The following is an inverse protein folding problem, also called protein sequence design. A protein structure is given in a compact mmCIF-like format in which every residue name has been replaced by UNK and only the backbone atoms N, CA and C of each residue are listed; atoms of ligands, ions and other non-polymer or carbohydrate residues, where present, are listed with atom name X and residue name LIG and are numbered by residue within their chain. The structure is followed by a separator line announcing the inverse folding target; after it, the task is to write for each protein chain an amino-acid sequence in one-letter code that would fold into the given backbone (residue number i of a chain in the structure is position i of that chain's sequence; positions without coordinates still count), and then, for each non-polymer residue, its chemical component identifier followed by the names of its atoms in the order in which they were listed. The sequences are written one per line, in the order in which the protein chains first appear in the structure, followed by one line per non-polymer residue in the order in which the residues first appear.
data_IF_385311227626
#
_entry.id   IF_385311227626
#
_cell.length_a   1.000
_cell.length_b   1.000
_cell.length_c   1.000
_cell.angle_alpha   90.00
_cell.angle_beta   90.00
_cell.angle_gamma   90.00
#
_symmetry.space_group_name_H-M   'P 1'
#
loop_
_entity.id
_entity.type
_entity.pdbx_description
1 polymer ?
#
# COMPACT_ATOMS: atom_id res chain seq x y z
N UNK A 1 35.96 11.42 -12.23
CA UNK A 1 36.59 10.43 -11.86
C UNK A 1 35.80 10.25 -10.83
N UNK A 2 34.42 10.62 -10.37
CA UNK A 2 33.72 11.00 -9.32
C UNK A 2 32.36 10.10 -9.49
N UNK A 3 32.34 8.96 -9.66
CA UNK A 3 30.84 8.08 -9.97
C UNK A 3 30.95 7.12 -9.23
N UNK A 4 29.49 6.82 -8.67
CA UNK A 4 29.94 5.48 -8.08
C UNK A 4 30.09 4.23 -8.95
N UNK A 5 29.92 4.27 -10.56
CA UNK A 5 30.24 3.70 -11.53
C UNK A 5 31.75 3.45 -11.27
N UNK A 6 32.34 4.55 -11.07
CA UNK A 6 33.89 4.37 -11.26
C UNK A 6 34.76 3.67 -9.69
N UNK A 7 33.70 4.46 -8.65
CA UNK A 7 34.17 3.42 -7.62
C UNK A 7 34.04 1.74 -7.68
N UNK A 8 33.01 1.11 -8.20
CA UNK A 8 32.86 -0.07 -8.26
C UNK A 8 33.72 -1.03 -9.77
N UNK A 9 34.26 0.07 -10.60
CA UNK A 9 35.50 -0.18 -11.39
C UNK A 9 36.77 -0.20 -10.75
N UNK A 10 36.68 0.15 -9.64
CA UNK A 10 38.36 0.73 -9.06
C UNK A 10 37.59 -1.05 -7.22
N UNK A 11 36.73 -1.76 -7.64
CA UNK A 11 36.56 -2.84 -6.64
C UNK A 11 35.82 -2.65 -5.46
N UNK A 12 35.24 -0.88 -5.62
CA UNK A 12 34.61 -0.43 -4.39
C UNK A 12 33.07 -0.45 -4.30
N UNK A 13 32.87 -0.45 -3.13
CA UNK A 13 31.01 -0.27 -3.62
C UNK A 13 30.19 -1.13 -4.76
N UNK A 14 30.45 -2.45 -4.76
CA UNK A 14 30.21 -3.00 -5.18
C UNK A 14 29.05 -4.17 -5.29
N UNK A 15 28.63 -3.75 -3.88
CA UNK A 15 27.18 -4.35 -3.64
C UNK A 15 26.16 -3.71 -3.13
N UNK A 16 26.69 -2.32 -3.00
CA UNK A 16 25.46 -1.21 -3.87
C UNK A 16 25.17 -1.13 -5.13
N UNK A 17 23.37 -1.59 -5.38
CA UNK A 17 23.02 -1.79 -6.05
C UNK A 17 22.35 -0.33 -7.06
N UNK A 18 22.29 -0.35 -7.94
CA UNK A 18 22.03 1.36 -8.57
C UNK A 18 21.07 1.39 -8.75
N UNK A 19 20.36 -0.31 -9.41
CA UNK A 19 18.74 0.03 -9.83
C UNK A 19 17.87 -0.10 -8.15
N UNK A 20 18.39 -0.42 -7.05
CA UNK A 20 17.56 0.20 -6.07
C UNK A 20 17.61 1.44 -5.46
N UNK A 21 18.82 2.18 -5.56
CA UNK A 21 19.24 3.13 -5.20
C UNK A 21 18.47 4.32 -6.42
N UNK A 22 18.50 4.48 -7.37
CA UNK A 22 18.42 5.42 -8.35
C UNK A 22 16.90 4.96 -9.40
N UNK A 23 16.36 3.71 -8.81
CA UNK A 23 15.79 3.32 -9.98
C UNK A 23 15.89 3.42 -11.82
N UNK A 24 14.69 3.82 -12.39
CA UNK A 24 15.54 3.90 -14.08
C UNK A 24 15.68 5.53 -14.40
N UNK A 25 16.20 6.39 -13.36
CA UNK A 25 16.91 7.29 -13.31
C UNK A 25 17.34 7.26 -15.01
N UNK A 26 18.58 6.94 -15.18
CA UNK A 26 19.21 6.51 -16.38
C UNK A 26 18.11 6.87 -17.59
N UNK A 27 17.24 6.46 -17.76
CA UNK A 27 16.47 6.12 -18.64
C UNK A 27 15.28 7.80 -19.05
N UNK A 28 14.88 7.77 -17.69
CA UNK A 28 14.63 9.40 -17.39
C UNK A 28 14.98 10.18 -17.88
N UNK A 29 16.93 10.49 -17.71
CA UNK A 29 17.27 11.54 -17.97
C UNK A 29 17.74 10.79 -19.72
N UNK A 30 17.66 10.23 -20.64
CA UNK A 30 17.95 9.64 -21.64
C UNK A 30 16.78 10.43 -22.57
N UNK A 31 15.28 10.28 -22.03
CA UNK A 31 14.08 11.03 -22.28
C UNK A 31 14.29 12.50 -22.01
N UNK A 32 14.68 12.74 -21.39
CA UNK A 32 14.72 14.34 -21.03
C UNK A 32 15.81 15.07 -22.03
N UNK A 33 17.20 14.21 -22.32
CA UNK A 33 18.34 14.62 -22.98
C UNK A 33 17.77 14.60 -24.48
N UNK A 34 16.55 13.95 -25.61
CA UNK A 34 16.44 13.57 -26.46
C UNK A 34 15.17 15.20 -26.65
N UNK A 35 14.27 14.99 -25.70
CA UNK A 35 13.96 16.51 -25.56
C UNK A 35 14.78 17.41 -25.61
N UNK A 36 15.19 18.26 -24.49
CA UNK A 36 16.21 19.15 -24.61
C UNK A 36 16.93 19.31 -26.40
N UNK A 37 17.22 18.03 -26.51
CA UNK A 37 18.07 18.44 -27.91
C UNK A 37 17.73 18.97 -28.71
N UNK A 38 16.07 17.74 -29.01
CA UNK A 38 15.27 18.11 -29.67
C UNK A 38 14.40 19.87 -30.20
N UNK A 39 14.80 20.22 -28.45
CA UNK A 39 13.76 21.21 -28.74
C UNK A 39 14.87 22.78 -28.81
N UNK A 40 16.28 22.42 -28.64
CA UNK A 40 17.28 23.07 -28.77
C UNK A 40 17.24 23.48 -30.52
N UNK A 41 17.18 22.48 -31.21
CA UNK A 41 17.26 22.08 -32.51
C UNK A 41 16.63 22.69 -33.55
N UNK A 42 15.11 22.93 -33.23
CA UNK A 42 14.28 23.34 -33.45
C UNK A 42 14.09 24.79 -33.00
N UNK A 43 14.65 25.66 -31.99
CA UNK A 43 14.86 26.97 -31.34
C UNK A 43 16.06 27.30 -32.87
N UNK A 44 16.71 26.56 -32.68
CA UNK A 44 18.08 26.93 -33.57
C UNK A 44 17.75 26.85 -34.89
N UNK A 45 17.42 26.31 -35.75
CA UNK A 45 16.47 26.46 -36.55
C UNK A 45 15.39 27.09 -37.47
N UNK A 46 14.44 27.49 -36.35
CA UNK A 46 13.66 29.09 -35.99
C UNK A 46 14.19 30.02 -36.10
N UNK A 47 15.49 30.19 -35.27
CA UNK A 47 15.90 31.60 -35.15
C UNK A 47 17.24 31.46 -36.85
N UNK A 48 17.36 30.72 -37.14
CA UNK A 48 17.56 30.80 -38.13
C UNK A 48 17.16 31.29 -40.00
N UNK A 49 15.86 30.79 -39.64
CA UNK A 49 14.98 30.92 -40.51
C UNK A 49 13.64 31.60 -40.49
N UNK A 50 13.94 33.05 -39.93
CA UNK A 50 13.27 34.32 -39.69
C UNK A 50 12.12 34.53 -40.28
N UNK A 51 11.22 34.11 -40.45
CA UNK A 51 9.69 34.08 -41.08
C UNK A 51 8.68 32.98 -40.89
N UNK A 52 8.72 32.01 -40.21
CA UNK A 52 7.99 30.53 -39.79
C UNK A 52 7.30 30.69 -38.68
N UNK A 53 6.13 30.68 -37.92
CA UNK A 53 6.25 30.00 -36.67
C UNK A 53 6.89 29.16 -36.31
N UNK A 54 7.12 29.04 -35.20
CA UNK A 54 7.87 27.40 -34.51
C UNK A 54 6.92 26.52 -34.42
N UNK A 55 7.65 25.39 -34.44
CA UNK A 55 6.57 24.00 -34.68
C UNK A 55 6.93 23.51 -33.21
N UNK A 56 6.44 24.04 -32.45
CA UNK A 56 6.03 23.45 -30.98
C UNK A 56 5.64 22.40 -30.77
N UNK A 57 4.26 22.40 -31.37
CA UNK A 57 3.31 21.40 -31.19
C UNK A 57 3.90 20.16 -31.39
N UNK A 58 4.95 19.90 -32.90
CA UNK A 58 5.14 18.92 -32.92
C UNK A 58 6.08 18.07 -32.04
N UNK A 59 7.04 19.34 -31.44
CA UNK A 59 7.92 18.49 -30.31
C UNK A 59 7.29 18.66 -29.06
N UNK A 60 6.15 19.28 -29.11
CA UNK A 60 5.15 18.05 -27.70
C UNK A 60 4.44 17.34 -28.13
N UNK A 61 4.04 17.07 -29.04
CA UNK A 61 3.70 16.08 -29.49
C UNK A 61 4.94 14.56 -29.57
N UNK A 62 5.83 14.98 -30.13
CA UNK A 62 7.27 14.23 -29.68
C UNK A 62 7.00 13.46 -28.66
N UNK A 63 7.49 14.34 -27.79
CA UNK A 63 7.72 14.32 -26.33
C UNK A 63 6.78 13.47 -25.85
N UNK A 64 5.41 14.12 -25.16
CA UNK A 64 4.26 13.81 -24.76
C UNK A 64 3.49 12.13 -25.05
N UNK A 65 3.82 12.23 -26.81
CA UNK A 65 3.75 11.19 -27.62
C UNK A 65 4.25 9.40 -27.04
N UNK A 66 5.23 9.93 -26.63
CA UNK A 66 5.98 8.76 -26.25
C UNK A 66 6.23 8.37 -25.10
N UNK A 67 7.12 7.76 -24.68
CA UNK A 67 7.23 6.58 -23.14
C UNK A 67 7.17 7.85 -22.10
N UNK A 68 6.93 8.85 -22.26
CA UNK A 68 7.37 9.97 -20.94
C UNK A 68 6.40 9.83 -19.53
N UNK A 69 5.38 9.47 -19.54
CA UNK A 69 4.55 9.37 -18.52
C UNK A 69 4.48 8.21 -17.85
N UNK A 70 5.44 6.97 -19.05
CA UNK A 70 5.56 5.43 -18.26
C UNK A 70 6.69 5.52 -17.16
N UNK A 71 7.89 6.18 -18.16
CA UNK A 71 9.46 5.98 -17.20
C UNK A 71 9.19 6.78 -16.05
N UNK A 72 8.44 8.13 -16.13
CA UNK A 72 7.56 8.39 -14.97
C UNK A 72 7.29 8.08 -13.74
N UNK A 73 6.43 6.83 -14.02
CA UNK A 73 5.49 6.11 -13.19
C UNK A 73 6.59 4.79 -12.97
N UNK A 74 7.29 4.50 -13.70
CA UNK A 74 8.35 3.13 -13.14
C UNK A 74 9.23 3.78 -12.02
N UNK A 75 9.79 4.80 -12.23
CA UNK A 75 10.28 5.71 -11.14
C UNK A 75 9.83 5.98 -10.13
N UNK A 76 8.61 6.66 -9.95
CA UNK A 76 7.81 7.02 -8.97
C UNK A 76 7.06 6.00 -7.85
N UNK A 77 7.10 5.00 -8.53
CA UNK A 77 6.93 3.85 -7.58
C UNK A 77 7.82 2.66 -7.36
N UNK A 78 8.99 2.75 -7.63
CA UNK A 78 10.32 2.64 -6.83
C UNK A 78 10.96 3.63 -5.97
N UNK A 79 10.47 5.16 -5.97
CA UNK A 79 10.90 6.14 -5.44
C UNK A 79 11.03 5.76 -4.14
N UNK A 80 9.74 5.46 -2.90
CA UNK A 80 10.34 5.04 -1.65
C UNK A 80 11.17 3.70 -1.15
N UNK A 81 10.64 3.26 -2.04
CA UNK A 81 11.88 1.95 -2.28
C UNK A 81 13.72 2.65 -2.26
N UNK A 82 13.59 3.13 -2.95
CA UNK A 82 14.97 4.15 -2.87
C UNK A 82 15.35 4.67 -2.00
N UNK A 83 14.61 5.26 -1.53
CA UNK A 83 14.72 6.45 -0.51
C UNK A 83 15.21 5.40 1.27
N UNK A 84 14.25 4.38 1.08
CA UNK A 84 14.37 3.47 2.10
C UNK A 84 16.06 3.19 2.12
N UNK A 85 16.03 2.05 0.81
CA UNK A 85 17.51 1.67 0.48
C UNK A 85 18.57 2.82 0.89
N UNK A 86 18.24 3.87 0.62
CA UNK A 86 19.31 4.54 0.82
C UNK A 86 19.33 5.25 2.17
N UNK A 87 18.52 5.13 3.55
CA UNK A 87 18.74 5.49 4.61
C UNK A 87 19.27 4.00 5.10
N UNK A 88 19.16 2.77 4.87
CA UNK A 88 20.20 1.74 5.16
C UNK A 88 21.10 1.80 4.86
N UNK A 89 21.54 2.36 3.24
CA UNK A 89 23.32 2.37 3.14
C UNK A 89 23.76 3.59 4.09
N UNK A 90 22.98 4.53 4.52
CA UNK A 90 23.39 5.38 4.79
C UNK A 90 23.90 5.38 6.54
N UNK A 91 23.40 4.53 7.29
CA UNK A 91 23.98 4.00 8.46
C UNK A 91 25.27 2.68 8.10
N UNK A 92 25.85 2.69 7.15
CA UNK A 92 27.31 2.05 7.43
C UNK A 92 27.99 3.78 6.74
N UNK A 93 29.45 3.53 7.40
CA UNK A 93 30.55 4.12 7.49
C UNK A 93 31.25 4.32 6.18
N UNK A 94 31.35 3.50 5.48
CA UNK A 94 31.77 3.45 4.24
C UNK A 94 31.30 4.43 3.03
N UNK A 95 29.63 3.94 2.61
CA UNK A 95 28.79 4.96 2.15
C UNK A 95 28.28 5.98 2.47
N UNK A 96 28.46 6.29 3.87
CA UNK A 96 28.33 7.34 4.42
C UNK A 96 29.46 8.62 4.64
N UNK A 97 30.78 7.58 4.14
CA UNK A 97 31.62 8.68 3.86
C UNK A 97 31.46 9.46 2.27
N UNK A 98 31.71 8.51 1.54
CA UNK A 98 31.01 8.63 -0.22
C UNK A 98 29.92 9.34 -0.32
N UNK A 99 28.43 9.32 0.75
CA UNK A 99 27.40 10.22 0.48
C UNK A 99 27.76 11.60 0.87
N UNK A 100 28.49 11.72 2.20
CA UNK A 100 28.75 13.01 2.39
C UNK A 100 29.69 13.48 1.35
N UNK A 101 30.96 13.41 1.11
CA UNK A 101 32.04 14.03 -0.24
C UNK A 101 31.21 14.09 -1.59
N UNK A 102 29.93 13.44 -1.93
CA UNK A 102 29.55 13.66 -2.90
C UNK A 102 28.42 15.13 -2.60
N UNK A 103 27.30 15.05 -1.54
CA UNK A 103 27.14 15.98 -1.27
C UNK A 103 27.45 17.12 -1.09
N UNK A 104 29.01 17.24 -0.74
CA UNK A 104 29.60 18.59 -0.76
C UNK A 104 30.04 19.00 -1.65
N UNK A 105 29.50 18.29 -3.21
CA UNK A 105 29.90 19.10 -4.84
C UNK A 105 29.44 20.68 -4.38
N UNK A 106 29.48 21.15 -5.40
CA UNK A 106 28.85 22.60 -5.65
C UNK A 106 27.54 22.20 -6.74
N UNK A 107 27.64 21.46 -7.63
CA UNK A 107 26.46 20.90 -8.60
C UNK A 107 24.98 20.79 -8.12
N UNK A 108 25.24 19.73 -6.79
CA UNK A 108 24.44 19.68 -5.60
C UNK A 108 23.16 20.87 -5.10
N UNK A 109 24.06 22.39 -4.69
CA UNK A 109 23.67 23.36 -4.98
C UNK A 109 22.93 23.25 -3.30
N UNK A 110 23.51 22.41 -2.24
CA UNK A 110 23.38 22.13 -0.92
C UNK A 110 22.32 20.94 -0.61
N UNK A 111 21.94 20.70 -2.06
CA UNK A 111 20.72 19.53 -1.69
C UNK A 111 21.69 18.03 -0.92
N UNK A 112 21.22 17.54 -0.19
CA UNK A 112 21.31 16.32 0.10
C UNK A 112 20.53 15.06 -1.16
N UNK A 113 21.36 13.80 -0.99
CA UNK A 113 20.54 13.15 -1.95
C UNK A 113 19.36 12.70 -1.94
N UNK A 114 18.32 12.38 -1.04
CA UNK A 114 17.08 12.09 -0.85
C UNK A 114 15.97 13.91 -1.65
N UNK A 115 16.26 14.76 -1.20
CA UNK A 115 15.71 15.83 -2.26
C UNK A 115 15.79 15.78 -3.52
N UNK A 116 17.13 15.46 -3.82
CA UNK A 116 17.77 15.02 -5.53
C UNK A 116 16.51 14.24 -5.95
N UNK A 117 16.92 13.39 -5.31
CA UNK A 117 15.61 11.66 -5.61
C UNK A 117 14.27 12.24 -5.92
N UNK A 118 13.66 13.32 -5.17
CA UNK A 118 12.09 13.59 -5.50
C UNK A 118 11.79 14.41 -6.96
N UNK A 119 12.94 15.08 -7.49
CA UNK A 119 13.15 15.86 -8.64
C UNK A 119 12.09 14.74 -9.82
N UNK A 120 12.31 13.99 -10.50
CA UNK A 120 11.02 13.37 -11.35
C UNK A 120 9.89 13.52 -11.04
N UNK A 121 9.55 12.79 -9.84
CA UNK A 121 8.16 13.45 -9.52
C UNK A 121 7.82 14.78 -9.23
N UNK A 122 8.52 15.97 -8.54
CA UNK A 122 8.10 17.11 -8.71
C UNK A 122 7.69 17.22 -10.50
N UNK A 123 9.03 16.72 -11.20
CA UNK A 123 8.61 17.53 -12.51
C UNK A 123 7.56 17.31 -13.13
N UNK A 124 6.90 15.60 -12.57
CA UNK A 124 5.61 15.12 -13.67
C UNK A 124 4.57 16.07 -12.89
N UNK A 125 4.76 16.58 -11.45
CA UNK A 125 3.80 17.66 -11.66
C UNK A 125 2.88 18.48 -11.95
N UNK A 126 4.78 19.21 -12.57
CA UNK A 126 4.24 20.40 -13.14
C UNK A 126 4.23 20.52 -14.77
N UNK A 127 4.57 19.51 -15.35
CA UNK A 127 3.96 19.45 -16.75
C UNK A 127 2.74 19.69 -16.62
N UNK A 128 1.52 19.27 -16.16
CA UNK A 128 -0.16 19.91 -16.30
C UNK A 128 0.09 21.57 -16.02
N UNK A 129 1.28 22.20 -15.21
CA UNK A 129 0.36 24.00 -15.06
C UNK A 129 1.47 24.17 -16.28
N UNK A 130 2.63 23.44 -16.81
CA UNK A 130 2.79 24.36 -18.18
C UNK A 130 2.30 24.32 -18.99
N UNK A 131 1.34 23.05 -19.43
CA UNK A 131 0.44 22.58 -20.41
C UNK A 131 -0.78 23.85 -20.15
N UNK A 132 -1.04 23.68 -19.18
CA UNK A 132 -2.26 24.78 -18.94
C UNK A 132 -2.01 26.10 -19.25
N UNK A 133 -0.92 26.60 -18.61
CA UNK A 133 0.03 28.12 -19.27
C UNK A 133 0.00 28.37 -20.65
N UNK A 134 0.28 27.05 -21.22
CA UNK A 134 0.20 27.31 -23.04
C UNK A 134 -1.41 27.55 -23.56
N UNK A 135 -2.35 26.58 -23.22
CA UNK A 135 -2.84 26.30 -23.28
C UNK A 135 -4.11 27.57 -23.71
N UNK A 136 -3.62 28.22 -22.23
CA UNK A 136 -3.98 29.61 -21.96
C UNK A 136 -3.90 30.87 -22.71
N UNK A 137 -2.71 30.92 -23.22
CA UNK A 137 -1.67 31.90 -24.62
C UNK A 137 -2.01 31.47 -26.08
N UNK A 138 -2.81 29.89 -26.25
CA UNK A 138 -2.92 29.53 -27.71
C UNK A 138 -4.01 30.16 -28.22
N UNK A 139 -3.61 30.88 -29.59
CA UNK A 139 -4.54 30.93 -30.59
C UNK A 139 -5.49 30.33 -31.31
N UNK A 140 -4.98 29.33 -32.15
CA UNK A 140 -5.36 28.52 -32.73
C UNK A 140 -5.93 27.04 -32.12
N UNK A 141 -7.66 27.22 -32.87
CA UNK A 141 -8.73 26.38 -32.12
C UNK A 141 -7.99 24.67 -31.77
N UNK A 142 -7.08 24.19 -33.03
CA UNK A 142 -6.85 23.14 -33.35
C UNK A 142 -5.81 22.92 -32.29
N UNK A 143 -4.27 23.75 -31.85
CA UNK A 143 -3.47 23.69 -30.92
C UNK A 143 -4.05 23.50 -29.74
N UNK A 144 -5.08 24.78 -29.33
CA UNK A 144 -6.09 24.46 -27.93
C UNK A 144 -6.46 23.29 -27.69
N UNK A 145 -7.01 22.41 -28.74
CA UNK A 145 -7.85 21.23 -28.43
C UNK A 145 -6.23 20.02 -28.03
N UNK A 146 -5.29 19.92 -29.10
CA UNK A 146 -4.07 18.92 -28.74
C UNK A 146 -3.85 19.20 -27.25
N UNK A 147 -3.25 20.50 -26.95
CA UNK A 147 -2.81 20.88 -25.81
C UNK A 147 -3.41 20.12 -24.67
N UNK A 148 -4.65 20.55 -24.33
CA UNK A 148 -5.76 20.17 -23.64
C UNK A 148 -5.92 18.43 -23.41
N UNK A 149 -5.80 17.98 -24.92
CA UNK A 149 -5.93 16.41 -24.74
C UNK A 149 -4.40 15.99 -24.11
N UNK A 150 -3.05 16.98 -24.19
CA UNK A 150 -2.33 16.32 -24.25
C UNK A 150 -1.62 16.47 -21.97
N UNK A 151 -2.51 17.58 -21.86
CA UNK A 151 -3.04 18.17 -20.47
C UNK A 151 -3.62 16.90 -19.32
N UNK A 152 -4.53 16.42 -20.22
CA UNK A 152 -5.45 15.38 -19.50
C UNK A 152 -5.35 13.88 -19.52
N UNK A 153 -4.07 14.05 -20.75
CA UNK A 153 -3.28 12.46 -20.47
C UNK A 153 -2.07 12.35 -19.50
N UNK A 154 -1.37 13.60 -19.27
CA UNK A 154 -0.59 13.45 -18.18
C UNK A 154 -1.30 13.63 -16.51
N UNK A 155 -2.69 14.30 -16.75
CA UNK A 155 -3.41 14.32 -15.20
C UNK A 155 -4.41 13.17 -15.14
N UNK A 156 -4.33 12.19 -15.83
CA UNK A 156 -4.89 10.50 -15.80
C UNK A 156 -3.52 9.68 -15.54
N UNK A 157 -2.79 9.94 -16.03
CA UNK A 157 -1.54 9.69 -15.92
C UNK A 157 -0.76 9.28 -14.05
N UNK A 158 -0.90 10.75 -13.89
CA UNK A 158 -0.83 11.14 -12.22
C UNK A 158 -1.54 10.16 -11.29
N UNK A 159 -3.44 10.54 -11.27
CA UNK A 159 -4.08 9.51 -10.74
C UNK A 159 -3.85 8.56 -10.99
N UNK A 160 -3.71 7.46 -12.35
CA UNK A 160 -3.41 6.49 -12.32
C UNK A 160 -2.41 5.56 -11.36
N UNK A 161 -0.84 6.74 -11.22
CA UNK A 161 -0.10 6.48 -10.40
C UNK A 161 -0.44 6.83 -9.03
N UNK A 162 -1.26 7.41 -8.52
CA UNK A 162 -1.65 7.53 -7.09
C UNK A 162 -2.52 6.01 -6.55
N UNK A 163 -3.49 6.12 -7.62
CA UNK A 163 -4.07 4.85 -7.64
C UNK A 163 -2.64 3.75 -7.58
N UNK A 164 -2.22 3.02 -8.15
CA UNK A 164 -1.05 2.33 -8.46
C UNK A 164 0.04 2.49 -6.79
N UNK A 165 0.18 3.15 -6.51
CA UNK A 165 0.98 3.53 -5.00
C UNK A 165 0.14 3.14 -4.29
N UNK A 166 -1.08 3.29 -4.23
CA UNK A 166 -2.08 3.05 -2.95
C UNK A 166 -2.17 1.48 -2.94
N UNK A 167 -2.45 1.00 -4.45
CA UNK A 167 -2.26 -0.24 -4.75
C UNK A 167 -0.79 -0.94 -3.85
N UNK A 168 0.23 -0.40 -4.34
CA UNK A 168 1.23 -1.29 -4.13
C UNK A 168 1.34 -1.07 -2.21
N UNK A 169 1.09 -0.23 -1.64
CA UNK A 169 1.43 -0.29 -0.45
C UNK A 169 0.10 -1.25 -0.02
N UNK A 170 -1.28 -1.78 0.24
CA UNK A 170 -2.14 -2.41 0.29
C UNK A 170 -1.49 -3.63 -0.07
N UNK A 171 -1.07 -4.12 -1.51
CA UNK A 171 -0.14 -5.09 -1.42
C UNK A 171 0.29 -5.81 -0.30
N UNK A 172 1.62 -4.53 -0.22
CA UNK A 172 2.71 -4.99 0.42
C UNK A 172 2.04 -5.37 2.26
N UNK A 173 1.25 -4.37 2.51
CA UNK A 173 0.47 -4.81 3.75
C UNK A 173 -0.18 -5.93 4.18
N UNK A 174 -0.74 -6.03 2.67
CA UNK A 174 -1.42 -7.27 3.03
C UNK A 174 -0.33 -8.62 2.83
N UNK A 175 0.67 -8.89 2.03
CA UNK A 175 1.81 -9.48 1.88
C UNK A 175 2.11 -10.02 4.07
N UNK A 176 2.23 -9.09 4.37
CA UNK A 176 3.21 -9.10 5.45
C UNK A 176 1.80 -9.46 6.36
N UNK A 177 0.83 -9.15 6.17
CA UNK A 177 -0.52 -9.86 7.59
C UNK A 177 -0.70 -11.36 6.59
N UNK A 178 -0.01 -12.17 5.67
CA UNK A 178 -0.48 -13.51 5.35
C UNK A 178 0.72 -14.12 5.93
N UNK A 179 2.15 -13.61 5.99
CA UNK A 179 2.59 -14.00 7.14
C UNK A 179 3.07 -14.24 8.41
N UNK A 180 2.34 -12.94 9.04
CA UNK A 180 1.85 -12.88 10.47
C UNK A 180 0.63 -13.64 11.07
N UNK A 181 -0.27 -13.57 10.15
CA UNK A 181 -1.73 -14.41 10.54
C UNK A 181 -1.60 -15.62 10.57
N UNK A 182 -1.75 -16.48 10.90
CA UNK A 182 -1.71 -18.27 11.04
C UNK A 182 -3.44 -18.81 11.37
N UNK A 183 -3.26 -19.37 10.22
CA UNK A 183 -4.87 -20.13 9.99
C UNK A 183 -4.72 -21.20 10.70
N UNK A 184 -5.23 -21.67 12.10
CA UNK A 184 -4.86 -23.39 12.56
C UNK A 184 -5.99 -24.19 12.16
N UNK A 185 -6.11 -25.23 12.00
CA UNK A 185 -6.79 -26.35 10.94
C UNK A 185 -7.92 -26.45 12.11
N UNK A 186 -8.74 -26.82 11.74
CA UNK A 186 -10.10 -27.28 12.18
C UNK A 186 -10.23 -28.26 13.36
N UNK A 187 -9.46 -28.81 13.03
CA UNK A 187 -9.47 -29.83 14.28
C UNK A 187 -8.05 -29.15 15.38
N UNK A 188 -7.63 -28.77 14.86
CA UNK A 188 -6.24 -27.83 16.44
C UNK A 188 -7.15 -27.11 16.69
N UNK A 189 -8.31 -26.52 15.90
CA UNK A 189 -9.37 -25.18 17.04
C UNK A 189 -10.87 -25.95 17.77
N UNK A 190 -11.26 -27.07 16.85
CA UNK A 190 -12.19 -28.01 17.74
C UNK A 190 -11.79 -29.15 17.95
N UNK A 191 -11.27 -29.79 19.29
CA UNK A 191 -10.90 -31.23 19.49
C UNK A 191 -11.79 -32.30 19.13
N UNK A 192 -13.16 -32.17 18.92
CA UNK A 192 -14.25 -32.71 18.64
C UNK A 192 -14.28 -33.31 16.85
N UNK A 193 -13.69 -32.84 16.64
CA UNK A 193 -13.18 -33.11 14.70
C UNK A 193 -12.31 -34.19 14.70
N UNK A 194 -12.30 -35.29 14.62
CA UNK A 194 -11.03 -36.53 14.33
C UNK A 194 -10.79 -36.34 12.80
N UNK A 195 -10.12 -36.36 12.41
CA UNK A 195 -9.46 -36.64 11.23
C UNK A 195 -8.18 -37.33 11.05
N UNK A 196 -8.05 -38.60 10.72
CA UNK A 196 -6.77 -39.49 10.65
C UNK A 196 -5.61 -38.92 9.66
N UNK A 197 -4.51 -39.33 9.89
CA UNK A 197 -3.19 -38.54 10.02
C UNK A 197 -3.09 -38.21 8.11
N UNK A 198 -4.02 -39.35 7.67
CA UNK A 198 -3.64 -39.60 6.04
C UNK A 198 -4.39 -39.23 5.33
N UNK A 199 -5.74 -38.44 5.83
CA UNK A 199 -6.45 -37.73 5.19
C UNK A 199 -6.32 -36.06 5.73
N UNK A 200 -5.29 -35.45 6.64
CA UNK A 200 -5.45 -34.67 6.71
C UNK A 200 -4.71 -33.90 5.50
N UNK A 201 -3.36 -34.35 4.81
CA UNK A 201 -2.47 -34.03 3.93
C UNK A 201 -3.96 -33.64 2.35
N UNK A 202 -4.47 -34.53 2.22
CA UNK A 202 -5.31 -34.01 0.82
C UNK A 202 -6.60 -32.63 1.68
N UNK A 203 -6.85 -32.82 2.89
CA UNK A 203 -7.49 -31.67 3.68
C UNK A 203 -6.65 -30.14 3.31
N UNK A 204 -5.27 -30.23 3.87
CA UNK A 204 -4.43 -29.37 3.87
C UNK A 204 -3.98 -28.89 2.34
N UNK A 205 -4.08 -29.47 0.81
CA UNK A 205 -4.19 -28.96 -0.32
C UNK A 205 -5.41 -28.43 -0.97
N UNK A 206 -6.84 -29.10 -0.42
CA UNK A 206 -8.04 -28.36 -0.93
C UNK A 206 -8.27 -27.36 0.12
N UNK A 207 -7.49 -27.11 1.33
CA UNK A 207 -7.90 -25.57 2.26
C UNK A 207 -7.62 -24.39 1.75
N UNK A 208 -9.01 -23.70 0.38
CA UNK A 208 -8.07 -22.03 0.35
C UNK A 208 -8.24 -21.04 0.99
N UNK A 209 -8.05 -21.50 2.27
CA UNK A 209 -8.62 -20.66 3.69
C UNK A 209 -7.32 -19.52 3.85
N UNK A 210 -6.16 -20.25 3.13
CA UNK A 210 -4.89 -19.25 2.95
C UNK A 210 -5.13 -18.17 2.22
N UNK A 211 -5.94 -18.11 1.04
CA UNK A 211 -6.22 -17.41 0.27
C UNK A 211 -7.08 -15.98 0.27
N UNK A 212 -7.65 -16.20 2.09
CA UNK A 212 -8.40 -15.28 1.99
C UNK A 212 -7.99 -13.78 2.24
N UNK A 213 -6.98 -13.17 3.12
CA UNK A 213 -6.14 -12.33 2.57
C UNK A 213 -5.27 -11.94 1.38
N UNK A 214 -5.62 -12.90 0.09
CA UNK A 214 -4.61 -12.95 -0.84
C UNK A 214 -5.82 -11.72 -2.09
N UNK A 215 -7.34 -11.64 -1.71
CA UNK A 215 -8.34 -10.50 -2.57
C UNK A 215 -6.82 -9.46 -2.63
N UNK A 216 -7.00 -8.73 -4.15
CA UNK A 216 -6.40 -7.53 -4.45
C UNK A 216 -6.91 -6.40 -4.00
N UNK A 217 -8.27 -6.31 -3.74
CA UNK A 217 -9.15 -5.46 -3.49
C UNK A 217 -9.63 -4.72 -1.96
N UNK A 218 -9.15 -5.78 -1.47
CA UNK A 218 -9.38 -5.70 0.44
C UNK A 218 -8.57 -4.82 0.56
N UNK A 219 -9.42 -4.06 1.86
CA UNK A 219 -8.94 -2.92 2.70
C UNK A 219 -8.97 -3.57 4.01
N UNK A 220 -7.84 -3.05 4.73
CA UNK A 220 -7.89 -3.29 6.30
C UNK A 220 -8.03 -1.38 6.58
N UNK A 221 -9.26 -1.53 7.47
CA UNK A 221 -9.76 -0.68 7.99
C UNK A 221 -9.42 0.05 9.06
N UNK A 222 -8.74 -1.33 10.25
CA UNK A 222 -8.81 -0.59 11.32
C UNK A 222 -7.94 -1.77 12.05
N UNK A 223 -6.96 -1.73 13.11
CA UNK A 223 -6.62 -3.05 13.57
C UNK A 223 -5.43 -2.44 14.84
N UNK A 224 -5.56 -3.33 15.94
CA UNK A 224 -5.26 -2.76 17.18
C UNK A 224 -5.40 -4.06 18.15
N UNK A 225 -4.67 -4.22 19.58
CA UNK A 225 -4.50 -4.79 20.74
C UNK A 225 -5.67 -4.58 21.25
N UNK A 226 -6.68 -5.87 22.21
CA UNK A 226 -7.67 -5.73 23.07
C UNK A 226 -7.60 -6.92 23.57
N UNK A 227 -8.21 -7.07 24.88
CA UNK A 227 -8.14 -8.06 25.45
C UNK A 227 -9.48 -8.97 25.52
N UNK A 228 -9.56 -10.27 24.88
CA UNK A 228 -10.84 -10.89 24.86
C UNK A 228 -10.53 -11.78 26.64
N UNK A 229 -12.15 -11.23 26.58
CA UNK A 229 -12.42 -12.26 28.58
C UNK A 229 -13.17 -13.80 28.03
N UNK A 230 -12.44 -14.43 28.09
CA UNK A 230 -12.95 -16.07 28.40
C UNK A 230 -13.57 -16.50 29.52
N UNK A 231 -14.34 -17.73 29.78
CA UNK A 231 -15.10 -18.18 30.80
C UNK A 231 -14.21 -17.89 32.09
N UNK A 232 -12.59 -18.23 32.19
CA UNK A 232 -12.08 -18.38 32.96
C UNK A 232 -10.58 -17.53 33.06
N UNK A 233 -10.58 -16.79 31.94
CA UNK A 233 -8.96 -16.28 31.83
C UNK A 233 -9.20 -15.05 30.10
N UNK A 234 -8.74 -13.88 30.93
CA UNK A 234 -8.67 -12.78 29.78
C UNK A 234 -7.21 -13.15 28.83
N UNK A 235 -7.24 -12.98 27.56
CA UNK A 235 -6.14 -13.29 26.37
C UNK A 235 -6.53 -12.06 25.73
N UNK A 236 -4.65 -11.99 25.66
CA UNK A 236 -4.58 -10.92 24.41
C UNK A 236 -4.83 -11.10 23.12
N UNK A 237 -5.50 -10.54 22.51
CA UNK A 237 -6.02 -10.66 21.20
C UNK A 237 -5.69 -9.52 20.25
N UNK A 238 -5.42 -9.83 19.04
CA UNK A 238 -5.60 -8.66 18.24
C UNK A 238 -6.37 -8.84 17.27
N UNK A 239 -6.92 -7.70 16.80
CA UNK A 239 -8.51 -7.82 15.70
C UNK A 239 -7.84 -7.01 14.58
N UNK A 240 -8.42 -7.13 13.56
CA UNK A 240 -8.48 -6.67 11.92
C UNK A 240 -9.44 -6.32 11.29
N UNK A 241 -9.75 -5.08 11.50
CA UNK A 241 -11.34 -5.32 11.14
C UNK A 241 -11.42 -4.64 9.47
N UNK A 242 -11.45 -5.91 8.57
CA UNK A 242 -11.34 -5.32 6.90
C UNK A 242 -12.98 -5.00 6.19
N UNK A 243 -13.02 -4.55 5.32
CA UNK A 243 -13.90 -3.99 4.53
C UNK A 243 -14.94 -4.45 4.21
N UNK A 244 -15.31 -5.89 4.67
CA UNK A 244 -15.89 -7.12 4.44
C UNK A 244 -16.17 -7.93 5.44
N UNK A 245 -15.01 -8.18 6.29
CA UNK A 245 -14.95 -8.72 7.59
C UNK A 245 -14.42 -8.77 8.86
N UNK A 246 -14.33 -8.62 10.23
CA UNK A 246 -13.53 -8.57 11.14
C UNK A 246 -13.07 -9.97 11.77
N UNK A 247 -11.34 -10.00 12.28
CA UNK A 247 -10.66 -11.12 12.70
C UNK A 247 -10.53 -11.11 14.06
N UNK A 248 -10.97 -11.93 14.52
CA UNK A 248 -10.06 -11.83 15.92
C UNK A 248 -9.04 -12.98 16.02
N UNK A 249 -8.13 -12.68 16.20
CA UNK A 249 -6.44 -13.08 16.54
C UNK A 249 -5.94 -13.37 18.17
N UNK A 250 -5.24 -14.47 18.56
CA UNK A 250 -4.91 -14.54 19.43
C UNK A 250 -3.21 -14.28 19.47
N UNK A 251 -2.83 -13.55 19.84
CA UNK A 251 -1.08 -12.65 20.46
C UNK A 251 -0.60 -13.80 20.76
N UNK A 252 0.41 -14.27 19.71
CA UNK A 252 1.63 -15.21 20.65
C UNK A 252 3.40 -14.57 20.01
N UNK A 253 4.07 -15.10 20.66
CA UNK A 253 5.44 -14.83 20.50
C UNK A 253 6.67 -15.73 20.42
N UNK A 254 7.36 -15.68 19.62
CA UNK A 254 8.41 -17.11 19.64
C UNK A 254 9.51 -16.90 20.74
N UNK A 255 9.71 -17.52 21.82
CA UNK A 255 10.77 -17.40 22.53
C UNK A 255 12.30 -18.23 22.46
N UNK A 256 12.70 -18.06 21.14
CA UNK A 256 13.62 -18.13 20.72
C UNK A 256 14.37 -17.75 18.82
N UNK A 257 14.83 -16.63 18.87
CA UNK A 257 16.44 -16.67 18.33
C UNK A 257 17.19 -15.55 18.92
N UNK A 258 18.21 -15.68 19.81
CA UNK A 258 18.88 -15.01 19.93
C UNK A 258 20.03 -15.91 19.56
N UNK A 259 20.92 -15.28 18.89
CA UNK A 259 22.03 -15.60 18.40
C UNK A 259 22.64 -16.06 17.01
N UNK A 260 22.96 -14.42 16.33
CA UNK A 260 22.91 -14.15 14.82
C UNK A 260 23.34 -13.06 14.54
N UNK A 261 24.45 -12.71 13.94
CA UNK A 261 24.79 -11.20 13.70
C UNK A 261 24.09 -11.16 11.94
N UNK A 262 23.08 -11.77 12.41
CA UNK A 262 22.79 -11.36 10.62
C UNK A 262 20.97 -11.23 11.18
N UNK A 263 20.79 -9.46 11.85
CA UNK A 263 19.10 -9.50 12.26
C UNK A 263 19.13 -8.82 10.79
N UNK A 264 18.91 -9.26 9.80
CA UNK A 264 18.18 -8.81 7.66
C UNK A 264 16.69 -8.52 8.75
N UNK A 265 16.97 -6.94 9.35
CA UNK A 265 15.60 -6.24 9.45
C UNK A 265 14.82 -6.28 8.94
N UNK A 266 13.44 -7.70 9.10
CA UNK A 266 12.20 -7.98 8.21
C UNK A 266 12.03 -6.60 7.78
N UNK A 267 11.79 -5.93 6.26
CA UNK A 267 11.43 -4.95 6.07
C UNK A 267 9.73 -4.68 6.59
N UNK A 268 9.36 -4.23 7.31
CA UNK A 268 8.15 -4.41 7.53
C UNK A 268 7.31 -2.82 7.11
N UNK A 269 5.90 -3.51 6.40
CA UNK A 269 5.86 -2.09 5.71
C UNK A 269 5.56 -0.63 6.91
N UNK A 270 5.25 0.00 5.99
CA UNK A 270 5.43 1.68 6.72
C UNK A 270 3.98 1.80 6.96
N UNK A 271 3.10 1.25 5.99
CA UNK A 271 1.75 1.64 6.45
C UNK A 271 0.85 0.33 7.72
N UNK A 272 1.87 -0.34 8.45
CA UNK A 272 1.32 -1.10 9.50
C UNK A 272 1.50 0.16 10.55
N UNK A 273 0.48 0.12 11.70
CA UNK A 273 0.41 0.76 12.58
C UNK A 273 1.89 0.58 13.72
N UNK A 274 2.33 1.29 14.36
CA UNK A 274 4.32 0.91 15.01
C UNK A 274 3.70 0.25 15.85
N UNK A 275 3.05 0.10 16.67
CA UNK A 275 2.50 -1.10 17.55
C UNK A 275 2.68 -2.53 16.65
N UNK A 276 2.10 -2.60 15.67
CA UNK A 276 2.32 -4.07 14.76
C UNK A 276 3.63 -4.19 14.48
N UNK A 277 4.33 -2.90 13.60
CA UNK A 277 5.82 -3.20 13.72
C UNK A 277 6.58 -3.52 14.53
N UNK A 278 6.85 -3.15 15.77
CA UNK A 278 7.83 -3.58 16.88
C UNK A 278 6.84 -5.29 17.09
N UNK A 279 6.17 -5.41 17.34
CA UNK A 279 5.70 -6.88 17.32
C UNK A 279 5.91 -8.05 16.47
N UNK A 280 5.69 -7.42 15.16
CA UNK A 280 6.48 -8.12 13.90
C UNK A 280 8.02 -8.38 14.13
N UNK A 281 8.75 -7.18 14.41
CA UNK A 281 10.15 -7.30 14.56
C UNK A 281 10.61 -7.91 15.88
N UNK A 282 9.65 -8.43 16.48
CA UNK A 282 9.94 -9.13 18.02
C UNK A 282 9.66 -10.34 17.60
N UNK A 283 8.99 -10.70 16.24
CA UNK A 283 8.78 -12.47 16.12
C UNK A 283 7.43 -12.75 16.38
N UNK A 284 6.75 -11.93 16.62
CA UNK A 284 5.62 -12.12 16.84
C UNK A 284 4.81 -12.46 16.03
N UNK A 285 3.48 -13.33 16.47
CA UNK A 285 2.57 -13.65 15.19
C UNK A 285 1.29 -13.58 15.52
N UNK A 286 0.46 -13.84 14.82
CA UNK A 286 -1.38 -14.00 15.13
C UNK A 286 -1.83 -15.06 14.88
N UNK A 287 -2.45 -15.74 15.68
CA UNK A 287 -3.00 -16.91 15.45
C UNK A 287 -4.79 -17.01 15.27
N UNK A 288 -5.08 -17.34 14.47
CA UNK A 288 -6.99 -16.67 14.13
C UNK A 288 -7.57 -18.22 15.46
N UNK A 289 -8.53 -16.94 16.25
CA UNK A 289 -8.97 -17.20 17.11
C UNK A 289 -10.39 -18.23 16.83
N UNK A 290 -11.21 -17.69 15.89
CA UNK A 290 -12.20 -18.28 15.11
C UNK A 290 -12.58 -17.89 13.91
N UNK A 291 -13.37 -18.26 12.99
CA UNK A 291 -14.13 -18.21 11.27
C UNK A 291 -14.04 -16.56 11.24
N UNK A 292 -13.89 -15.85 10.24
CA UNK A 292 -14.22 -14.75 9.66
C UNK A 292 -15.43 -14.22 10.05
N UNK A 293 -15.73 -13.23 10.94
CA UNK A 293 -17.30 -12.63 10.89
C UNK A 293 -17.40 -11.85 10.10
N UNK A 294 -18.52 -11.95 9.29
CA UNK A 294 -18.80 -11.21 7.35
C UNK A 294 -19.66 -9.89 8.40
N UNK A 295 -19.23 -8.35 8.05
CA UNK A 295 -19.60 -7.48 8.34
C UNK A 295 -21.02 -7.54 8.31
N UNK A 296 -22.15 -8.74 7.44
CA UNK A 296 -23.66 -8.85 7.27
C UNK A 296 -23.95 -9.58 8.51
N UNK A 297 -23.34 -9.99 9.04
CA UNK A 297 -23.95 -10.73 10.49
C UNK A 297 -22.50 -10.73 11.75
N UNK A 298 -21.97 -9.46 11.76
CA UNK A 298 -21.56 -8.88 12.77
C UNK A 298 -22.73 -8.01 13.81
N UNK A 299 -22.96 -8.43 15.07
CA UNK A 299 -23.85 -7.30 15.31
C UNK A 299 -23.14 -6.94 17.21
N UNK A 300 -22.84 -5.84 16.94
CA UNK A 300 -21.98 -5.24 18.06
C UNK A 300 -23.12 -4.40 19.09
N UNK A 301 -22.65 -4.19 20.41
CA UNK A 301 -22.94 -4.48 21.78
C UNK A 301 -22.62 -3.72 22.44
N UNK A 302 -22.82 -2.37 23.06
CA UNK A 302 -22.19 -1.78 24.42
C UNK A 302 -22.32 -2.48 25.27
N UNK A 303 -21.70 -2.70 26.55
CA UNK A 303 -21.83 -3.35 27.63
C UNK A 303 -22.53 -2.32 29.01
N UNK A 304 -23.55 -2.19 29.65
CA UNK A 304 -23.88 -0.97 30.52
C UNK A 304 -22.94 -1.24 31.41
N UNK A 305 -23.15 -0.10 31.94
CA UNK A 305 -21.97 0.43 33.06
C UNK A 305 -22.12 -0.69 34.79
N UNK A 306 -23.63 -1.30 34.32
CA UNK A 306 -24.47 -1.68 35.34
C UNK A 306 -23.34 -3.69 35.68
N UNK A 307 -22.91 -3.85 33.97
CA UNK A 307 -22.27 -5.14 33.93
C UNK A 307 -21.12 -4.84 34.79
N UNK A 308 -20.63 -4.05 34.07
CA UNK A 308 -19.37 -3.71 34.20
C UNK A 308 -18.45 -3.73 35.67
N UNK A 309 -19.33 -3.34 36.33
CA UNK A 309 -19.01 -3.10 37.95
C UNK A 309 -18.96 -4.64 38.02
N UNK A 310 -20.34 -5.24 38.35
CA UNK A 310 -20.15 -6.94 38.50
C UNK A 310 -19.53 -7.35 38.35
N UNK A 311 -19.07 -7.81 36.78
CA UNK A 311 -18.21 -8.24 36.40
C UNK A 311 -16.39 -8.30 35.92
N UNK A 312 -16.14 -6.86 36.72
CA UNK A 312 -14.85 -6.30 36.73
C UNK A 312 -14.65 -5.51 34.87
N UNK A 313 -15.24 -6.05 34.57
CA UNK A 313 -15.13 -5.42 33.14
C UNK A 313 -14.81 -4.32 32.57
N UNK A 314 -13.12 -3.78 32.25
CA UNK A 314 -13.00 -2.13 31.94
C UNK A 314 -13.22 -2.02 30.79
N UNK A 315 -13.81 -1.14 30.34
CA UNK A 315 -14.30 0.05 28.54
C UNK A 315 -14.57 -1.14 28.05
N UNK A 316 -15.30 -2.31 28.11
CA UNK A 316 -16.10 -3.49 27.47
C UNK A 316 -17.05 -3.38 26.42
N UNK A 317 -17.15 -4.20 25.61
CA UNK A 317 -17.90 -4.26 24.72
C UNK A 317 -18.12 -5.64 23.85
N UNK A 318 -19.18 -5.91 23.15
CA UNK A 318 -19.63 -7.32 22.90
C UNK A 318 -19.77 -7.48 21.08
N UNK A 319 -19.13 -8.63 20.47
CA UNK A 319 -19.45 -8.79 19.14
C UNK A 319 -20.37 -10.10 19.29
N UNK A 320 -21.35 -9.71 18.70
CA UNK A 320 -22.38 -11.30 18.27
C UNK A 320 -21.67 -11.51 17.10
N UNK A 321 -21.64 -13.01 16.57
CA UNK A 321 -21.80 -13.32 15.16
C UNK A 321 -22.95 -14.52 14.82
N UNK A 322 -23.72 -13.95 14.05
CA UNK A 322 -24.97 -14.43 13.76
C UNK A 322 -24.47 -15.79 12.11
N UNK A 323 -25.26 -16.59 11.94
CA UNK A 323 -24.96 -17.45 11.01
C UNK A 323 -26.18 -16.52 10.18
N UNK A 324 -26.32 -17.15 8.89
CA UNK A 324 -27.48 -16.69 7.67
C UNK A 324 -28.55 -16.78 8.04
N UNK A 325 -29.45 -17.62 9.61
CA UNK A 325 -30.54 -17.97 10.06
C UNK A 325 -30.60 -17.16 10.80
N UNK A 326 -29.66 -15.61 11.23
CA UNK A 326 -29.88 -14.98 12.34
C UNK A 326 -29.92 -15.79 13.89
N UNK A 327 -28.92 -17.14 13.86
CA UNK A 327 -28.95 -18.11 15.38
C UNK A 327 -27.30 -17.03 15.64
N UNK A 328 -27.23 -16.77 17.01
CA UNK A 328 -26.16 -16.81 17.37
C UNK A 328 -25.30 -18.23 17.56
N UNK A 329 -23.94 -17.52 16.90
CA UNK A 329 -23.46 -18.57 16.88
C UNK A 329 -21.74 -18.43 17.97
N UNK A 330 -21.26 -17.43 17.77
CA UNK A 330 -20.37 -17.05 18.92
C UNK A 330 -20.92 -15.72 19.19
N UNK A 331 -20.07 -15.46 20.36
CA UNK A 331 -20.06 -14.49 21.17
C UNK A 331 -18.78 -14.06 21.54
N UNK A 332 -18.36 -12.68 21.48
CA UNK A 332 -16.91 -12.43 21.78
C UNK A 332 -16.99 -11.01 23.10
N UNK A 333 -16.34 -10.96 24.10
CA UNK A 333 -16.27 -9.57 25.02
C UNK A 333 -14.93 -9.51 24.75
N UNK A 334 -15.13 -8.21 24.51
CA UNK A 334 -13.58 -7.19 24.32
C UNK A 334 -13.65 -6.65 25.29
N UNK A 335 -12.49 -6.17 25.57
CA UNK A 335 -11.72 -5.29 26.53
C UNK A 335 -10.66 -4.34 26.30
N UNK A 336 -11.26 -2.76 26.06
CA UNK A 336 -10.51 -1.58 25.30
C UNK A 336 -9.09 -1.13 26.54
N UNK A 337 -7.73 -0.72 26.00
CA UNK A 337 -7.45 -0.29 27.64
C UNK A 337 -8.14 0.61 27.84
N UNK A 338 -8.53 1.73 26.84
CA UNK A 338 -9.21 3.15 27.44
C UNK A 338 -10.46 3.13 26.56
N UNK A 339 -11.37 4.10 27.38
CA UNK A 339 -12.71 4.18 27.10
C UNK A 339 -13.10 5.25 25.68
N UNK A 340 -11.87 5.90 25.41
CA UNK A 340 -11.56 6.70 24.05
C UNK A 340 -11.37 5.54 23.02
N UNK A 341 -10.43 4.28 23.13
CA UNK A 341 -9.91 3.69 22.34
C UNK A 341 -11.44 2.25 21.72
N UNK A 342 -12.19 2.28 23.13
CA UNK A 342 -13.65 1.54 23.03
C UNK A 342 -13.93 2.50 21.87
N UNK A 343 -14.70 3.03 22.04
CA UNK A 343 -15.43 4.51 21.27
C UNK A 343 -15.10 4.05 19.83
N UNK A 344 -13.96 4.42 19.64
CA UNK A 344 -13.37 4.05 18.86
C UNK A 344 -13.39 2.66 17.75
N UNK A 345 -13.02 2.05 18.22
CA UNK A 345 -13.59 0.60 18.25
C UNK A 345 -14.79 -0.03 17.37
N UNK A 346 -15.78 0.78 18.35
CA UNK A 346 -17.16 0.60 18.37
C UNK A 346 -17.44 1.56 16.93
N UNK A 347 -16.93 2.71 16.82
CA UNK A 347 -17.52 3.80 15.91
C UNK A 347 -16.87 3.14 14.31
N UNK A 348 -15.76 2.42 14.30
CA UNK A 348 -14.91 2.24 12.87
C UNK A 348 -15.81 0.88 12.75
N UNK A 349 -16.22 -0.41 13.09
CA UNK A 349 -17.19 -1.37 13.69
C UNK A 349 -18.67 -0.97 12.69
N UNK A 350 -18.96 0.14 12.97
CA UNK A 350 -20.02 0.51 12.93
C UNK A 350 -20.34 1.20 11.16
N UNK A 351 -19.17 2.23 10.99
CA UNK A 351 -18.85 2.91 10.58
C UNK A 351 -18.79 1.32 8.67
N UNK A 352 -18.00 0.68 9.64
CA UNK A 352 -17.70 -0.88 8.25
C UNK A 352 -18.76 -1.00 7.95
N UNK A 353 -19.89 -1.19 8.96
CA UNK A 353 -20.72 -2.19 8.54
C UNK A 353 -21.98 -1.34 7.85
N UNK A 354 -21.76 -0.16 7.87
CA UNK A 354 -22.95 0.70 7.39
C UNK A 354 -22.55 0.52 5.89
N UNK A 355 -20.60 0.93 5.77
CA UNK A 355 -20.48 1.17 4.03
C UNK A 355 -20.37 -0.07 3.50
N UNK A 356 -20.34 -1.64 4.16
CA UNK A 356 -20.39 -2.65 3.71
C UNK A 356 -22.02 -2.93 3.06
N UNK A 357 -23.02 -2.81 3.41
CA UNK A 357 -24.57 -2.49 3.54
C UNK A 357 -24.76 -1.85 2.04
N UNK A 358 -24.55 -0.59 2.53
CA UNK A 358 -24.96 0.40 1.39
C UNK A 358 -24.00 -0.01 -0.37
N UNK A 359 -22.63 -0.70 -0.39
CA UNK A 359 -22.37 -1.25 -1.06
C UNK A 359 -22.32 -2.01 -1.86
N UNK A 360 -23.14 -3.19 -0.96
CA UNK A 360 -23.87 -4.10 -1.41
C UNK A 360 -25.43 -4.08 -1.75
N UNK A 361 -26.33 -2.93 -1.06
CA UNK A 361 -27.66 -2.59 -1.99
C UNK A 361 -27.26 -2.25 -3.69
N UNK A 362 -26.03 -0.86 -3.73
CA UNK A 362 -26.25 -0.50 -4.83
C UNK A 362 -25.35 -1.83 -5.78
N UNK A 363 -25.32 -2.55 -5.36
CA UNK A 363 -24.52 -3.97 -6.66
C UNK A 363 -25.95 -4.13 -6.71
N UNK A 364 -26.25 -4.92 -6.17
CA UNK A 364 -28.11 -5.57 -6.44
C UNK A 364 -28.40 -4.84 -7.12
N UNK A 365 -29.16 -3.64 -7.03
CA UNK A 365 -29.88 -2.48 -8.08
C UNK A 365 -29.40 -2.57 -9.16
N UNK A 366 -27.70 -2.52 -9.47
CA UNK A 366 -27.41 -2.39 -10.75
C UNK A 366 -27.44 -3.83 -11.29
N UNK A 367 -27.23 -5.09 -10.51
CA UNK A 367 -27.50 -6.21 -11.21
C UNK A 367 -28.75 -6.60 -11.72
N UNK A 368 -30.08 -6.15 -11.19
CA UNK A 368 -31.32 -5.68 -11.72
C UNK A 368 -31.56 -4.81 -13.16
N UNK A 369 -30.87 -4.04 -13.51
CA UNK A 369 -31.07 -3.35 -14.64
C UNK A 369 -30.14 -4.01 -16.08
N UNK A 370 -30.03 -5.76 -16.17
CA UNK A 370 -29.81 -5.66 -17.28
C UNK A 370 -30.71 -6.11 -17.86
N UNK A 371 -31.47 -5.66 -19.49
CA UNK A 371 -32.60 -5.70 -20.13
C UNK A 371 -32.59 -7.19 -20.60
N UNK A 372 -33.88 -7.80 -20.17
CA UNK A 372 -34.57 -8.43 -20.54
C UNK A 372 -34.20 -9.23 -22.27
N UNK A 373 -33.49 -10.38 -22.67
CA UNK A 373 -32.92 -10.71 -23.78
C UNK A 373 -34.65 -10.55 -24.39
N UNK A 374 -34.97 -9.74 -25.51
CA UNK A 374 -35.94 -10.33 -26.10
C UNK A 374 -36.01 -11.27 -27.46
N UNK A 375 -36.75 -12.72 -26.86
CA UNK A 375 -36.39 -13.95 -27.42
C UNK A 375 -37.96 -13.01 -28.50
N UNK A 376 -37.50 -13.18 -29.54
CA UNK A 376 -38.48 -12.96 -31.04
C UNK A 376 -38.06 -14.15 -31.62
N UNK A 377 -39.18 -15.06 -32.20
CA UNK A 377 -39.25 -16.52 -32.85
C UNK A 377 -39.55 -15.30 -34.08
#
# INVERSE_FOLDING_TARGET
MNTLKYLQSNEFLLDVDLWRLFANLEELNKISHSFLKTFFETVKEHVSKSDSPMDFISILRKFFQGDLCQTHQIYCLNYTSAVFYLENLRQREDFGIYLKWCEQNERCKRLHLPELLVAPLHRLTRYPLLLDNIWKRSADGAEKGFIWSLKEKVEKSIRDLEGKVKWLDNFQKFRQLQEVIIWPQVWDRDKRFFVPECLKQSIRENNSSENILSSTNRLLLHEGRLTLAESTRLLDAYLFLFDDFLLITKIKRNKKKYGGSDTSLIPVCPSLTPELQSFIREGGFCTVLDQPIPLDRLILKNVDPIHVTVFSLRNAFLIQHENRYRQCIAVFLLQAQTETAKKTWMSQIETAISNYTAHHETKKSTAFCFPAESSEI
#
